data_IF_400017382612
#
_entry.id   IF_400017382612
#
_cell.length_a   1.000
_cell.length_b   1.000
_cell.length_c   1.000
_cell.angle_alpha   90.00
_cell.angle_beta   90.00
_cell.angle_gamma   90.00
#
_symmetry.space_group_name_H-M   'P 1'
#
loop_
_entity.id
_entity.type
_entity.pdbx_description
1 polymer ?
#
# COMPACT_ATOMS: atom_id res chain seq x y z
N UNK A 1 -36.05 11.23 17.25
CA UNK A 1 -35.14 10.16 16.75
C UNK A 1 -34.17 10.64 15.66
N UNK A 2 -33.10 11.00 16.34
CA UNK A 2 -32.04 10.95 15.59
C UNK A 2 -31.16 10.04 14.41
N UNK A 3 -31.45 10.26 13.21
CA UNK A 3 -30.97 8.51 12.59
C UNK A 3 -29.47 8.60 12.87
N UNK A 4 -29.48 7.31 13.04
CA UNK A 4 -27.85 6.48 13.19
C UNK A 4 -27.34 6.99 11.80
N UNK A 5 -25.87 7.22 11.91
CA UNK A 5 -25.21 7.52 10.81
C UNK A 5 -25.62 6.20 9.99
N UNK A 6 -26.18 6.53 8.67
CA UNK A 6 -26.90 5.11 8.06
C UNK A 6 -25.84 4.55 7.66
N UNK A 7 -25.43 3.35 7.61
CA UNK A 7 -24.27 2.33 7.42
C UNK A 7 -24.56 2.19 5.49
N UNK A 8 -23.45 3.25 5.46
CA UNK A 8 -23.24 3.13 3.76
C UNK A 8 -22.53 2.15 3.14
N UNK A 9 -22.75 1.66 2.60
CA UNK A 9 -21.54 0.79 2.10
C UNK A 9 -21.26 1.13 0.50
N UNK A 10 -19.97 0.74 -0.11
CA UNK A 10 -19.79 0.89 -0.88
C UNK A 10 -20.33 0.30 -2.16
N UNK A 11 -20.80 1.32 -3.15
CA UNK A 11 -21.09 1.04 -4.50
C UNK A 11 -20.59 0.18 -5.16
N UNK A 12 -21.54 0.03 -6.12
CA UNK A 12 -20.77 -1.26 -7.57
C UNK A 12 -19.77 -0.26 -8.21
N UNK A 13 -19.93 0.69 -8.49
CA UNK A 13 -19.19 1.64 -9.28
C UNK A 13 -17.78 1.75 -8.48
N UNK A 14 -18.02 2.89 -7.24
CA UNK A 14 -17.00 3.06 -6.10
C UNK A 14 -15.35 1.66 -6.21
N UNK A 15 -16.52 0.07 -6.28
CA UNK A 15 -15.51 -0.58 -6.48
C UNK A 15 -14.69 -0.79 -7.91
N UNK A 16 -15.91 -0.47 -9.08
CA UNK A 16 -15.54 -0.95 -10.07
C UNK A 16 -13.93 0.11 -10.50
N UNK A 17 -13.73 1.30 -9.68
CA UNK A 17 -12.99 2.22 -9.62
C UNK A 17 -11.30 1.85 -9.28
N UNK A 18 -12.11 1.04 -8.06
CA UNK A 18 -10.96 0.28 -7.85
C UNK A 18 -9.89 -0.50 -8.33
N UNK A 19 -10.64 -1.25 -9.39
CA UNK A 19 -9.86 -1.70 -9.83
C UNK A 19 -9.08 -1.02 -10.94
N UNK A 20 -8.59 0.21 -11.55
CA UNK A 20 -7.82 0.84 -11.92
C UNK A 20 -6.47 0.56 -10.95
N UNK A 21 -6.62 0.65 -9.90
CA UNK A 21 -4.95 0.17 -8.57
C UNK A 21 -4.67 -1.40 -9.21
N UNK A 22 -5.63 -2.05 -9.08
CA UNK A 22 -4.76 -3.57 -10.44
C UNK A 22 -3.74 -3.30 -10.84
N UNK A 23 -4.23 -2.22 -12.20
CA UNK A 23 -3.00 -1.96 -12.94
C UNK A 23 -1.73 -1.09 -12.74
N UNK A 24 -2.01 0.13 -11.86
CA UNK A 24 -1.27 1.10 -11.09
C UNK A 24 -0.02 0.05 -10.16
N UNK A 25 -0.84 -0.41 -9.66
CA UNK A 25 -0.17 -1.29 -8.57
C UNK A 25 1.43 -2.33 -9.54
N UNK A 26 0.84 -2.97 -10.42
CA UNK A 26 1.16 -3.88 -11.10
C UNK A 26 2.60 -2.80 -11.92
N UNK A 27 1.94 -1.99 -12.44
CA UNK A 27 3.26 -0.39 -12.87
C UNK A 27 4.24 -0.11 -12.04
N UNK A 28 3.61 0.23 -10.46
CA UNK A 28 4.74 0.35 -9.75
C UNK A 28 5.64 -0.67 -9.36
N UNK A 29 5.24 -2.11 -9.02
CA UNK A 29 6.01 -3.39 -8.68
C UNK A 29 7.16 -3.40 -9.91
N UNK A 30 6.30 -3.46 -11.12
CA UNK A 30 8.07 -3.34 -12.53
C UNK A 30 8.48 -2.02 -12.07
N UNK A 31 8.30 -1.25 -11.86
CA UNK A 31 9.29 0.22 -11.43
C UNK A 31 9.98 -0.19 -10.17
N UNK A 32 9.57 -1.01 -8.85
CA UNK A 32 10.45 -1.38 -8.17
C UNK A 32 11.47 -2.49 -8.80
N UNK A 33 10.91 -3.88 -9.52
CA UNK A 33 11.92 -4.82 -10.32
C UNK A 33 12.75 -4.00 -10.94
N UNK A 34 12.73 -2.91 -12.03
CA UNK A 34 13.86 -2.40 -12.73
C UNK A 34 14.75 -1.19 -11.95
N UNK A 35 14.66 -0.79 -10.54
CA UNK A 35 15.47 -0.01 -9.57
C UNK A 35 16.52 -0.73 -9.68
N UNK A 36 17.34 0.23 -9.89
CA UNK A 36 18.83 -0.09 -10.60
C UNK A 36 19.92 1.63 -9.53
N UNK A 37 19.06 2.19 -9.16
CA UNK A 37 20.08 3.54 -8.34
C UNK A 37 18.46 4.21 -7.24
N UNK A 38 19.48 4.90 -6.48
CA UNK A 38 18.47 5.46 -5.48
C UNK A 38 16.83 6.54 -5.84
N UNK A 39 17.50 7.05 -7.39
CA UNK A 39 16.53 8.10 -7.94
C UNK A 39 15.44 7.19 -8.59
N UNK A 40 15.40 6.17 -8.54
CA UNK A 40 14.82 4.41 -9.31
C UNK A 40 13.92 4.46 -8.00
N UNK A 41 14.03 4.46 -7.17
CA UNK A 41 13.40 4.19 -5.89
C UNK A 41 12.53 5.17 -5.00
N UNK A 42 13.53 6.74 -5.49
CA UNK A 42 12.41 7.79 -4.99
C UNK A 42 11.36 8.11 -6.32
N UNK A 43 11.53 7.42 -7.41
CA UNK A 43 11.01 7.52 -8.61
C UNK A 43 9.11 6.52 -8.02
N UNK A 44 9.64 5.14 -7.74
CA UNK A 44 8.52 4.08 -7.13
C UNK A 44 7.59 4.70 -5.81
N UNK A 45 8.52 5.37 -4.71
CA UNK A 45 7.78 6.22 -3.94
C UNK A 45 7.13 7.50 -4.31
N UNK A 46 7.62 7.87 -5.35
CA UNK A 46 6.99 9.23 -5.20
C UNK A 46 5.43 8.68 -5.89
N UNK A 47 5.55 8.62 -6.57
CA UNK A 47 4.33 7.67 -7.73
C UNK A 47 3.63 7.05 -6.92
N UNK A 48 3.62 5.63 -6.32
CA UNK A 48 2.91 5.25 -5.10
C UNK A 48 2.07 6.17 -3.80
N UNK A 49 2.85 7.57 -3.22
CA UNK A 49 2.64 8.66 -2.46
C UNK A 49 1.31 9.83 -3.12
N UNK A 50 2.00 9.90 -4.60
CA UNK A 50 1.29 10.70 -5.42
C UNK A 50 -0.52 10.14 -5.76
N UNK A 51 -0.48 8.35 -5.87
CA UNK A 51 -2.00 7.60 -6.27
C UNK A 51 -2.43 7.32 -5.09
N UNK A 52 -1.72 7.03 -3.89
CA UNK A 52 -2.13 6.62 -3.00
C UNK A 52 -3.32 8.49 -1.89
N UNK A 53 -2.35 9.08 -2.35
CA UNK A 53 -2.99 10.48 -2.05
C UNK A 53 -4.24 10.74 -2.26
N UNK A 54 -4.23 10.77 -3.78
CA UNK A 54 -5.43 10.99 -4.69
C UNK A 54 -6.35 10.07 -4.89
N UNK A 55 -5.95 8.87 -4.38
CA UNK A 55 -6.97 8.05 -4.00
C UNK A 55 -7.44 8.04 -2.80
N UNK A 56 -7.27 8.89 -1.61
CA UNK A 56 -8.02 8.81 -0.42
C UNK A 56 -8.85 9.98 -0.98
N UNK A 57 -7.83 10.90 -1.41
CA UNK A 57 -9.04 12.18 -2.31
C UNK A 57 -10.32 11.46 -2.28
N UNK A 58 -10.24 10.76 -3.11
CA UNK A 58 -11.40 10.00 -3.86
C UNK A 58 -12.24 9.28 -3.01
N UNK A 59 -11.55 8.72 -2.21
CA UNK A 59 -12.74 8.22 -1.22
C UNK A 59 -13.20 9.42 -0.19
N UNK A 60 -12.60 10.38 -0.04
CA UNK A 60 -13.66 11.47 0.81
C UNK A 60 -14.62 12.59 0.05
N UNK A 61 -14.28 12.29 -1.75
CA UNK A 61 -15.07 12.65 -2.44
C UNK A 61 -16.48 11.78 -2.31
N UNK A 62 -16.47 10.71 -2.38
CA UNK A 62 -17.26 9.69 -2.38
C UNK A 62 -18.32 10.06 -1.30
N UNK A 63 -17.00 10.24 -0.29
CA UNK A 63 -18.09 10.39 1.29
C UNK A 63 -18.68 11.41 1.39
N UNK A 64 -18.50 12.27 0.96
CA UNK A 64 -18.81 13.82 0.94
C UNK A 64 -19.87 14.12 -0.22
N UNK A 65 -20.48 13.25 -1.22
CA UNK A 65 -21.45 13.39 -2.00
C UNK A 65 -22.51 12.59 -2.18
N UNK A 66 -24.16 13.10 -1.78
CA UNK A 66 -25.23 12.47 -2.03
C UNK A 66 -25.73 12.34 -3.61
N UNK A 67 -24.88 12.31 -4.38
CA UNK A 67 -25.57 12.90 -5.72
C UNK A 67 -24.88 11.93 -6.22
N UNK A 68 -25.55 10.21 -6.12
CA UNK A 68 -24.66 9.05 -6.38
C UNK A 68 -24.66 8.88 -7.98
N UNK A 69 -25.24 9.37 -9.02
CA UNK A 69 -25.05 9.15 -10.79
C UNK A 69 -24.04 10.08 -10.82
N UNK A 70 -24.04 11.28 -10.57
CA UNK A 70 -23.00 12.58 -10.64
C UNK A 70 -21.26 11.57 -10.07
N UNK A 71 -21.81 11.31 -9.01
CA UNK A 71 -20.41 10.91 -8.08
C UNK A 71 -20.19 9.61 -9.47
N UNK A 72 -20.53 8.57 -9.74
CA UNK A 72 -20.65 8.00 -10.57
C UNK A 72 -19.80 8.40 -12.05
N UNK A 73 -20.42 9.12 -12.80
CA UNK A 73 -19.86 10.14 -13.92
C UNK A 73 -18.52 10.47 -13.55
N UNK A 74 -18.39 10.99 -12.45
CA UNK A 74 -16.88 11.59 -12.14
C UNK A 74 -15.85 10.38 -11.48
N UNK A 75 -15.54 9.28 -10.76
CA UNK A 75 -15.56 8.03 -10.85
C UNK A 75 -14.91 7.50 -11.58
N UNK A 76 -15.80 7.15 -12.99
CA UNK A 76 -15.84 6.95 -14.33
C UNK A 76 -14.81 7.78 -14.98
N UNK A 77 -14.96 8.69 -14.94
CA UNK A 77 -13.94 9.67 -15.65
C UNK A 77 -12.56 9.60 -14.87
N UNK A 78 -12.14 9.67 -13.55
CA UNK A 78 -11.44 9.39 -13.32
C UNK A 78 -10.55 8.45 -12.96
N UNK A 79 -10.86 7.05 -13.45
CA UNK A 79 -10.86 5.84 -13.85
C UNK A 79 -9.92 5.40 -15.03
N UNK A 80 -10.34 6.57 -16.17
CA UNK A 80 -10.02 6.55 -17.11
C UNK A 80 -8.31 7.41 -17.19
N UNK A 81 -8.99 8.75 -16.36
CA UNK A 81 -7.16 9.39 -16.30
C UNK A 81 -6.42 8.57 -15.15
N UNK A 82 -6.54 7.69 -14.36
CA UNK A 82 -5.73 7.24 -13.81
C UNK A 82 -5.56 6.10 -14.02
N UNK A 83 -5.95 5.31 -15.18
CA UNK A 83 -5.68 4.36 -16.20
C UNK A 83 -4.15 4.87 -17.46
N UNK A 84 -4.57 5.92 -17.59
CA UNK A 84 -3.42 7.03 -18.64
C UNK A 84 -2.48 7.09 -17.74
N UNK A 85 -2.77 7.52 -16.08
CA UNK A 85 -1.15 7.62 -15.26
C UNK A 85 -0.59 6.40 -14.85
N UNK A 86 -0.55 5.74 -14.88
CA UNK A 86 -0.69 4.11 -14.52
C UNK A 86 0.18 4.12 -15.86
N UNK A 87 -0.56 3.94 -17.19
CA UNK A 87 0.21 3.79 -18.49
C UNK A 87 1.71 4.44 -18.87
N UNK A 88 1.86 5.47 -17.94
CA UNK A 88 3.18 6.43 -17.92
C UNK A 88 4.17 6.22 -16.87
N UNK A 89 3.80 5.35 -15.71
CA UNK A 89 4.30 4.83 -14.99
C UNK A 89 6.04 4.06 -15.27
N UNK A 90 5.66 3.29 -16.40
CA UNK A 90 7.49 2.68 -16.48
C UNK A 90 8.28 3.79 -17.14
N UNK A 91 7.80 4.97 -17.54
CA UNK A 91 8.61 5.84 -18.01
C UNK A 91 9.55 6.83 -17.59
N UNK A 92 9.49 6.67 -15.78
CA UNK A 92 9.53 7.44 -14.53
C UNK A 92 11.12 7.38 -14.78
N UNK A 93 11.79 5.74 -14.96
CA UNK A 93 12.87 5.79 -15.00
C UNK A 93 13.59 6.57 -16.20
N UNK A 94 12.77 6.26 -17.16
CA UNK A 94 13.69 7.03 -18.52
C UNK A 94 13.49 8.47 -18.30
N UNK A 95 12.57 8.99 -17.60
CA UNK A 95 12.36 10.70 -17.33
C UNK A 95 11.17 10.60 -18.59
N UNK A 96 10.65 10.03 -18.87
CA UNK A 96 9.59 10.15 -19.61
C UNK A 96 8.39 10.43 -19.04
N UNK A 97 8.37 12.13 -18.41
CA UNK A 97 7.08 11.99 -17.56
C UNK A 97 5.91 13.00 -18.26
N UNK A 98 5.61 12.85 -19.55
CA UNK A 98 4.71 14.03 -19.87
C UNK A 98 3.50 13.61 -19.85
N UNK A 99 3.19 11.92 -20.36
CA UNK A 99 2.32 11.12 -20.22
C UNK A 99 1.80 11.32 -18.54
N UNK A 100 2.64 10.69 -18.03
CA UNK A 100 2.24 10.45 -16.22
C UNK A 100 1.76 12.13 -15.90
N UNK A 101 2.52 12.73 -16.10
CA UNK A 101 2.39 14.55 -15.63
C UNK A 101 0.69 14.92 -15.92
N UNK A 102 0.61 14.97 -17.43
CA UNK A 102 -0.33 15.14 -18.00
C UNK A 102 -1.70 14.52 -17.07
N UNK A 103 -1.59 13.48 -17.29
CA UNK A 103 -2.60 11.94 -16.72
C UNK A 103 -2.62 12.83 -15.17
N UNK A 104 -1.98 12.80 -14.30
CA UNK A 104 -1.86 13.54 -13.19
C UNK A 104 -2.20 14.66 -12.74
N UNK A 105 -2.35 15.76 -13.75
CA UNK A 105 -3.07 17.04 -14.01
C UNK A 105 -4.54 16.98 -14.25
N UNK A 106 -4.89 15.52 -15.27
CA UNK A 106 -6.40 15.38 -15.04
C UNK A 106 -7.02 15.13 -13.68
N UNK A 107 -6.46 13.82 -13.25
CA UNK A 107 -6.50 13.29 -11.98
C UNK A 107 -7.06 13.97 -10.89
N UNK A 108 -6.58 15.55 -10.81
CA UNK A 108 -6.31 16.49 -10.17
C UNK A 108 -7.14 17.37 -10.52
N UNK A 109 -7.93 17.51 -11.60
CA UNK A 109 -8.30 18.94 -12.39
C UNK A 109 -9.94 17.82 -11.85
N UNK A 110 -10.12 16.54 -11.99
CA UNK A 110 -11.20 15.78 -12.11
C UNK A 110 -12.03 16.00 -11.08
N UNK A 111 -10.95 15.72 -9.91
CA UNK A 111 -10.88 15.88 -8.31
C UNK A 111 -11.37 17.15 -7.53
N UNK A 112 -10.74 18.09 -8.09
CA UNK A 112 -11.43 19.53 -7.49
C UNK A 112 -12.47 19.91 -8.21
N UNK A 113 -12.76 19.75 -9.45
CA UNK A 113 -14.12 19.61 -10.46
C UNK A 113 -15.65 18.65 -9.28
N UNK A 114 -15.45 17.61 -9.03
CA UNK A 114 -16.02 16.58 -8.31
C UNK A 114 -16.55 17.48 -7.01
N UNK A 115 -15.37 17.72 -5.92
CA UNK A 115 -15.65 18.58 -4.77
C UNK A 115 -16.67 19.96 -5.08
N UNK A 116 -15.79 20.67 -6.48
CA UNK A 116 -16.83 22.35 -6.50
C UNK A 116 -18.32 21.80 -7.19
N UNK A 117 -18.68 20.51 -7.77
CA UNK A 117 -20.21 20.12 -8.52
C UNK A 117 -20.63 19.43 -7.55
N UNK A 118 -20.43 18.84 -7.11
CA UNK A 118 -21.11 17.51 -5.95
C UNK A 118 -20.96 17.30 -5.14
N UNK A 119 -20.52 18.29 -3.82
CA UNK A 119 -20.70 18.61 -2.90
C UNK A 119 -20.88 19.49 -2.27
N UNK A 120 -21.55 19.44 -0.62
CA UNK A 120 -22.23 20.82 -0.44
C UNK A 120 -21.45 20.79 0.60
N UNK A 121 -20.67 20.59 2.00
CA UNK A 121 -20.28 21.04 2.75
C UNK A 121 -19.00 21.61 2.94
N UNK A 122 -18.28 21.60 1.43
CA UNK A 122 -17.01 21.52 1.55
C UNK A 122 -16.59 22.99 0.66
N UNK A 123 -15.90 24.37 2.04
CA UNK A 123 -16.09 25.51 1.57
C UNK A 123 -15.13 25.44 0.20
N UNK A 124 -15.74 26.35 -0.62
CA UNK A 124 -14.42 26.73 -2.06
C UNK A 124 -13.07 27.22 -1.55
N UNK A 125 -12.36 27.99 -0.38
CA UNK A 125 -11.62 27.83 0.34
C UNK A 125 -10.69 26.48 0.45
N UNK A 126 -11.79 25.75 0.85
CA UNK A 126 -11.54 24.77 1.47
C UNK A 126 -11.00 23.78 -0.13
N UNK A 127 -11.66 23.84 -1.10
CA UNK A 127 -11.22 23.28 -2.42
C UNK A 127 -9.94 23.53 -2.88
N UNK A 128 -9.54 24.77 -2.96
CA UNK A 128 -8.70 25.87 -3.38
C UNK A 128 -7.65 25.45 -2.75
N UNK A 129 -7.69 24.46 -1.40
CA UNK A 129 -6.31 24.75 -0.67
C UNK A 129 -6.06 23.17 -0.88
N UNK A 130 -6.47 22.50 -1.11
CA UNK A 130 -6.04 20.91 -1.64
C UNK A 130 -5.84 20.81 -3.07
N UNK A 131 -6.41 22.06 -3.80
CA UNK A 131 -6.41 21.59 -5.56
C UNK A 131 -4.86 22.50 -5.43
N UNK A 132 -4.33 23.34 -5.28
CA UNK A 132 -3.35 24.15 -5.28
C UNK A 132 -2.01 23.11 -5.02
N UNK A 133 -1.96 22.26 -3.47
CA UNK A 133 -0.81 21.41 -3.31
C UNK A 133 -1.03 20.21 -4.70
N UNK A 134 -2.12 19.79 -5.15
CA UNK A 134 -2.30 18.56 -5.33
C UNK A 134 -2.27 19.02 -7.34
N UNK A 135 -2.24 20.16 -7.34
CA UNK A 135 -1.74 20.66 -9.01
C UNK A 135 -0.13 21.07 -8.85
N UNK A 136 0.27 21.21 -7.36
CA UNK A 136 1.86 21.96 -7.76
C UNK A 136 2.36 19.85 -7.78
N UNK A 137 2.00 18.97 -7.18
CA UNK A 137 2.62 17.84 -7.08
C UNK A 137 2.60 17.22 -8.13
N UNK A 138 1.38 17.72 -9.49
CA UNK A 138 1.29 16.87 -10.59
C UNK A 138 2.04 17.31 -11.79
N UNK A 139 2.45 19.07 -11.55
CA UNK A 139 3.15 20.00 -11.98
C UNK A 139 4.67 19.32 -11.74
N UNK A 140 5.07 18.60 -10.84
CA UNK A 140 6.57 18.35 -10.41
C UNK A 140 6.46 17.24 -11.09
N UNK A 141 5.64 16.26 -11.04
CA UNK A 141 5.79 14.93 -11.72
C UNK A 141 5.84 15.45 -13.30
N UNK A 142 4.95 15.81 -13.76
CA UNK A 142 5.01 16.64 -14.74
C UNK A 142 6.53 16.82 -15.66
N UNK A 143 7.68 17.41 -14.59
CA UNK A 143 8.31 18.53 -14.80
C UNK A 143 9.43 17.68 -14.63
N UNK A 144 9.59 16.45 -13.40
CA UNK A 144 10.49 15.86 -13.25
C UNK A 144 11.49 15.17 -14.23
N UNK A 145 10.76 14.96 -15.43
CA UNK A 145 11.44 14.70 -16.60
C UNK A 145 12.70 15.55 -17.20
N UNK A 146 11.90 16.49 -17.42
CA UNK A 146 12.54 18.01 -17.81
C UNK A 146 13.82 18.54 -17.19
N UNK A 147 14.26 18.25 -15.63
CA UNK A 147 14.53 18.87 -14.85
C UNK A 147 16.54 18.21 -14.69
N UNK A 148 16.49 17.29 -15.94
CA UNK A 148 17.62 16.50 -16.44
C UNK A 148 18.06 15.88 -14.74
N UNK A 149 19.43 15.99 -14.31
CA UNK A 149 19.89 15.11 -13.23
C UNK A 149 19.29 15.71 -11.79
N UNK A 150 18.45 16.32 -12.00
CA UNK A 150 17.92 17.51 -10.64
C UNK A 150 16.20 16.55 -10.84
N UNK A 151 15.63 15.59 -11.70
CA UNK A 151 14.36 15.74 -11.76
C UNK A 151 13.86 14.53 -10.54
N UNK A 152 14.69 14.30 -9.69
CA UNK A 152 14.55 12.93 -8.36
C UNK A 152 14.10 14.07 -7.74
N UNK A 153 14.69 15.72 -7.59
CA UNK A 153 14.64 16.07 -6.41
C UNK A 153 13.11 16.91 -6.57
N UNK A 154 12.53 16.69 -8.07
CA UNK A 154 10.82 16.98 -7.89
C UNK A 154 10.56 16.08 -8.05
N UNK A 155 10.81 14.43 -7.91
CA UNK A 155 9.90 13.81 -7.10
C UNK A 155 9.98 13.25 -5.77
N UNK A 156 11.01 13.54 -4.94
CA UNK A 156 10.96 13.86 -3.97
C UNK A 156 9.59 14.95 -3.38
N UNK A 157 9.96 16.13 -4.01
CA UNK A 157 8.33 17.17 -3.74
C UNK A 157 6.94 16.25 -4.18
N UNK A 158 6.89 15.65 -5.14
CA UNK A 158 5.99 14.80 -5.22
C UNK A 158 5.42 14.19 -4.09
N UNK A 159 6.23 13.46 -3.45
CA UNK A 159 6.08 12.70 -2.16
C UNK A 159 5.58 13.76 -1.10
N UNK A 160 6.57 14.11 -1.02
CA UNK A 160 6.56 15.40 0.53
C UNK A 160 5.66 16.24 0.62
N UNK A 161 5.08 16.78 -0.86
CA UNK A 161 3.79 17.68 -0.75
C UNK A 161 2.14 17.28 -0.36
N UNK A 162 1.84 16.06 -0.56
CA UNK A 162 0.91 15.63 -0.06
C UNK A 162 1.13 15.02 1.99
N UNK A 163 2.29 14.73 2.23
CA UNK A 163 2.68 14.88 3.43
C UNK A 163 2.52 15.84 4.06
N UNK A 164 3.07 16.94 3.66
CA UNK A 164 3.23 18.45 4.49
C UNK A 164 1.73 18.86 4.33
N UNK A 165 0.95 18.70 3.44
CA UNK A 165 -0.45 18.86 3.88
C UNK A 165 -0.98 18.25 4.59
N UNK A 166 -1.25 17.19 4.53
CA UNK A 166 -1.82 16.41 5.37
C UNK A 166 -1.81 16.64 6.71
N UNK A 167 -0.69 16.97 7.51
CA UNK A 167 0.10 17.25 8.54
C UNK A 167 -0.46 18.67 9.06
N UNK A 168 -0.57 20.00 7.71
CA UNK A 168 -1.28 21.07 8.30
C UNK A 168 -2.34 20.92 8.36
N UNK A 169 -3.52 20.05 7.65
CA UNK A 169 -4.75 19.97 7.37
C UNK A 169 -5.73 19.04 8.62
N UNK A 170 -4.43 18.17 8.85
CA UNK A 170 -5.07 16.88 9.83
C UNK A 170 -6.33 17.11 10.87
N UNK A 171 -5.78 18.62 11.45
CA UNK A 171 -6.34 18.75 12.53
C UNK A 171 -8.25 19.06 12.57
N UNK A 172 -9.07 19.36 11.35
CA UNK A 172 -10.22 19.74 11.99
C UNK A 172 -11.29 19.60 10.41
N UNK A 173 -11.32 18.67 9.62
CA UNK A 173 -12.07 19.18 8.43
C UNK A 173 -12.51 17.87 7.30
N UNK A 174 -11.91 16.15 8.06
CA UNK A 174 -12.21 15.56 6.79
C UNK A 174 -13.45 14.58 7.68
N UNK A 175 -15.04 14.88 6.82
CA UNK A 175 -15.81 14.06 7.22
C UNK A 175 -15.16 12.36 6.90
N UNK A 176 -15.15 11.37 7.63
CA UNK A 176 -15.10 10.21 7.78
C UNK A 176 -16.45 9.77 7.96
N UNK A 177 -16.49 8.69 7.01
CA UNK A 177 -17.63 7.25 7.41
C UNK A 177 -17.19 6.44 7.68
N UNK A 178 -16.96 5.92 9.32
CA UNK A 178 -16.46 5.00 9.76
C UNK A 178 -16.20 3.32 8.63
N UNK A 179 -17.47 2.99 8.74
CA UNK A 179 -17.43 1.67 8.04
C UNK A 179 -17.23 1.49 6.50
N UNK A 180 -17.83 2.67 5.45
CA UNK A 180 -17.11 2.96 4.22
C UNK A 180 -15.99 2.90 3.75
N UNK A 181 -15.12 3.83 4.88
CA UNK A 181 -14.00 4.41 4.99
C UNK A 181 -12.72 2.99 5.56
N UNK A 182 -13.30 1.86 6.23
CA UNK A 182 -12.48 0.87 6.05
C UNK A 182 -12.79 -0.01 5.48
N UNK A 183 -13.96 -0.23 4.94
CA UNK A 183 -14.26 -1.04 3.41
C UNK A 183 -13.26 -0.75 2.47
N UNK A 184 -13.11 0.12 1.99
CA UNK A 184 -12.70 1.00 1.09
C UNK A 184 -11.02 0.34 1.30
N UNK A 185 -10.38 0.62 2.40
CA UNK A 185 -9.04 0.78 2.23
C UNK A 185 -8.79 -0.96 2.67
N UNK A 186 -9.57 -1.96 2.81
CA UNK A 186 -9.54 -2.59 3.22
C UNK A 186 -9.96 -3.62 1.79
N UNK A 187 -10.78 -3.53 0.67
CA UNK A 187 -10.60 -3.78 -0.95
C UNK A 187 -9.38 -3.54 -1.44
N UNK A 188 -8.54 -2.07 -1.59
CA UNK A 188 -7.86 -1.79 -2.09
C UNK A 188 -6.54 -2.88 -1.38
N UNK A 189 -6.48 -2.97 0.06
CA UNK A 189 -5.22 -3.69 0.53
C UNK A 189 -5.57 -5.57 -0.21
N UNK A 190 -6.71 -5.91 -0.20
CA UNK A 190 -6.91 -7.07 -1.16
C UNK A 190 -6.38 -7.10 -2.66
N UNK A 191 -6.27 -6.19 -3.69
CA UNK A 191 -5.84 -5.78 -4.87
C UNK A 191 -4.39 -5.69 -4.78
N UNK A 192 -3.91 -5.29 -3.49
CA UNK A 192 -2.18 -4.97 -3.39
C UNK A 192 -1.56 -6.34 -3.23
N UNK A 193 -2.01 -7.02 -2.51
CA UNK A 193 -1.91 -8.81 -2.09
C UNK A 193 -2.44 -9.73 -3.70
N UNK A 194 -3.08 -9.29 -4.25
CA UNK A 194 -3.46 -9.74 -5.69
C UNK A 194 -2.01 -9.48 -7.03
N UNK A 195 -1.27 -8.29 -6.49
CA UNK A 195 -0.89 -8.09 -7.57
C UNK A 195 1.02 -9.35 -6.49
N UNK A 196 1.20 -9.66 -5.29
CA UNK A 196 1.71 -10.74 -5.10
C UNK A 196 1.59 -12.08 -5.71
N UNK A 197 0.47 -12.17 -5.77
CA UNK A 197 -0.57 -13.39 -6.07
C UNK A 197 0.10 -13.46 -7.97
N UNK A 198 -0.10 -12.55 -8.63
CA UNK A 198 0.00 -12.64 -10.20
C UNK A 198 1.43 -12.87 -10.74
N UNK A 199 2.27 -11.93 -9.38
CA UNK A 199 3.70 -12.03 -9.87
C UNK A 199 3.87 -13.32 -9.50
N UNK A 200 3.88 -14.05 -8.50
CA UNK A 200 4.72 -15.71 -8.09
C UNK A 200 3.68 -16.54 -9.67
N UNK A 201 2.18 -16.06 -10.06
CA UNK A 201 1.76 -16.92 -10.98
C UNK A 201 2.42 -16.91 -12.43
N UNK A 202 2.33 -16.21 -12.89
CA UNK A 202 3.48 -15.82 -14.45
C UNK A 202 4.53 -15.82 -14.02
N UNK A 203 5.47 -15.81 -13.25
CA UNK A 203 6.48 -16.72 -13.10
C UNK A 203 6.69 -17.96 -13.43
N UNK A 204 5.87 -19.03 -12.63
CA UNK A 204 5.54 -20.51 -12.50
C UNK A 204 4.59 -20.83 -13.97
N UNK A 205 4.10 -20.34 -14.32
CA UNK A 205 3.38 -20.62 -15.32
C UNK A 205 4.20 -21.05 -16.61
N UNK A 206 5.86 -20.26 -16.65
CA UNK A 206 6.46 -20.73 -17.98
C UNK A 206 7.50 -22.25 -17.29
N UNK A 207 7.23 -22.35 -16.57
CA UNK A 207 8.22 -23.77 -16.45
C UNK A 207 7.97 -24.06 -14.72
N UNK A 208 6.56 -25.12 -14.90
CA UNK A 208 6.81 -25.73 -13.24
C UNK A 208 7.35 -27.04 -12.86
N UNK A 209 8.83 -26.37 -11.97
CA UNK A 209 9.49 -27.34 -11.74
C UNK A 209 9.19 -27.24 -10.24
N UNK A 210 9.25 -28.81 -9.27
CA UNK A 210 8.46 -28.83 -8.17
C UNK A 210 9.05 -28.13 -7.10
N UNK A 211 10.41 -27.77 -7.24
CA UNK A 211 10.82 -26.63 -6.25
C UNK A 211 10.12 -25.83 -6.37
N UNK A 212 10.06 -24.82 -7.59
CA UNK A 212 9.52 -23.85 -7.52
C UNK A 212 8.23 -23.47 -7.11
N UNK A 213 7.80 -24.69 -7.09
CA UNK A 213 5.63 -25.02 -6.83
C UNK A 213 5.90 -25.09 -5.16
N UNK A 214 6.65 -25.64 -4.75
CA UNK A 214 6.90 -25.40 -3.35
C UNK A 214 7.62 -23.85 -2.14
N UNK A 215 7.93 -23.50 -2.98
CA UNK A 215 8.58 -21.78 -3.03
C UNK A 215 7.62 -20.92 -2.85
N UNK A 216 6.73 -21.17 -4.58
CA UNK A 216 5.12 -20.12 -4.49
C UNK A 216 4.43 -20.50 -3.48
N UNK A 217 3.87 -22.17 -2.97
CA UNK A 217 3.50 -22.38 -1.46
C UNK A 217 3.82 -21.40 -0.40
N UNK A 218 5.04 -21.46 -0.39
CA UNK A 218 5.77 -20.85 0.83
C UNK A 218 5.42 -19.59 0.95
N UNK A 219 4.97 -18.59 -0.53
CA UNK A 219 5.03 -17.16 -0.85
C UNK A 219 3.04 -16.60 -0.21
N UNK A 220 2.65 -17.85 -0.60
CA UNK A 220 0.77 -18.10 -0.55
C UNK A 220 0.83 -18.36 0.56
N UNK A 221 1.59 -18.77 1.18
CA UNK A 221 1.43 -18.92 3.05
C UNK A 221 1.74 -17.66 3.65
N UNK A 222 2.73 -17.29 3.12
CA UNK A 222 3.23 -15.96 3.91
C UNK A 222 1.94 -14.86 3.35
N UNK A 223 1.74 -14.57 1.88
CA UNK A 223 0.85 -13.75 1.93
C UNK A 223 -0.70 -13.81 2.71
N UNK A 224 -0.94 -14.98 2.77
CA UNK A 224 -2.26 -15.15 3.50
C UNK A 224 -1.59 -15.20 5.05
N UNK A 225 -0.81 -15.07 5.56
CA UNK A 225 -0.22 -14.97 6.72
C UNK A 225 -0.77 -13.37 7.26
N UNK A 226 0.07 -12.84 6.44
CA UNK A 226 -0.06 -11.07 6.39
C UNK A 226 -1.35 -10.74 6.30
N UNK A 227 -2.25 -11.19 4.60
CA UNK A 227 -3.53 -10.80 5.18
C UNK A 227 -4.67 -10.75 6.22
N UNK A 228 -3.72 -12.11 6.96
CA UNK A 228 -4.46 -12.46 8.03
C UNK A 228 -4.20 -11.82 9.49
N UNK A 229 -3.11 -10.80 9.27
CA UNK A 229 -2.30 -10.02 10.44
C UNK A 229 -3.10 -8.94 10.49
N UNK A 230 -4.20 -8.23 9.26
CA UNK A 230 -4.79 -7.25 9.25
C UNK A 230 -6.45 -7.51 9.53
N UNK A 231 -6.72 -8.42 8.52
CA UNK A 231 -8.29 -8.71 8.49
C UNK A 231 -8.86 -9.57 9.32
N UNK A 232 -7.87 -10.42 10.20
CA UNK A 232 -8.78 -11.14 10.90
C UNK A 232 -9.38 -10.75 12.63
N UNK A 233 -8.73 -9.40 12.68
CA UNK A 233 -9.45 -8.62 13.54
C UNK A 233 -9.63 -7.04 13.62
N UNK A 234 -8.44 -6.11 12.86
CA UNK A 234 -7.78 -5.05 12.85
C UNK A 234 -8.77 -4.08 11.78
N UNK A 235 -9.18 -4.82 11.26
CA UNK A 235 -10.18 -4.03 10.22
C UNK A 235 -11.53 -3.65 11.19
N UNK A 236 -12.41 -4.83 11.72
CA UNK A 236 -13.66 -4.78 12.30
C UNK A 236 -13.12 -3.67 13.68
N UNK A 237 -12.19 -3.74 14.67
CA UNK A 237 -11.62 -3.11 15.72
C UNK A 237 -11.18 -1.68 15.33
N UNK A 238 -10.79 -1.60 14.40
CA UNK A 238 -10.21 0.09 13.80
C UNK A 238 -11.77 0.57 13.64
N UNK A 239 -12.56 0.41 12.88
CA UNK A 239 -14.02 0.71 12.44
C UNK A 239 -14.94 1.19 14.04
N UNK A 240 -14.83 -0.05 14.89
CA UNK A 240 -15.05 0.03 16.47
C UNK A 240 -14.59 1.53 16.65
N UNK A 241 -13.05 1.38 16.82
CA UNK A 241 -12.62 2.69 16.91
C UNK A 241 -12.89 3.67 16.63
N UNK A 242 -13.69 3.79 15.24
CA UNK A 242 -13.43 5.42 14.34
C UNK A 242 -15.31 5.59 14.77
N UNK A 243 -16.15 4.32 15.25
CA UNK A 243 -17.55 4.89 15.50
C UNK A 243 -17.47 6.13 16.59
N UNK A 244 -16.68 5.33 17.65
CA UNK A 244 -16.62 6.17 19.42
C UNK A 244 -15.90 7.45 18.94
N UNK A 245 -14.89 7.78 18.09
CA UNK A 245 -13.75 8.61 18.20
C UNK A 245 -14.50 10.10 17.72
N UNK A 246 -14.32 11.09 18.39
CA UNK A 246 -15.03 12.68 17.94
C UNK A 246 -14.40 12.55 16.53
N UNK A 247 -15.52 13.77 15.45
CA UNK A 247 -15.01 13.95 14.32
C UNK A 247 -13.71 14.68 13.99
N UNK A 248 -13.41 15.22 15.27
CA UNK A 248 -11.88 15.98 15.16
C UNK A 248 -10.85 15.33 14.78
N UNK A 249 -10.81 13.90 15.77
CA UNK A 249 -9.58 12.73 16.37
C UNK A 249 -9.54 11.55 15.07
N UNK A 250 -10.93 12.08 14.56
CA UNK A 250 -11.33 10.65 12.54
C UNK A 250 -10.36 11.45 11.76
N UNK A 251 -10.08 12.49 11.43
CA UNK A 251 -9.29 12.84 10.42
C UNK A 251 -7.49 12.41 10.38
N UNK A 252 -7.22 12.84 12.01
CA UNK A 252 -5.96 12.43 12.42
C UNK A 252 -5.91 10.91 12.14
N UNK A 253 -6.54 9.64 12.72
CA UNK A 253 -6.70 8.45 12.75
C UNK A 253 -6.38 7.94 10.95
N UNK A 254 -7.29 8.63 10.09
CA UNK A 254 -7.62 8.31 8.39
C UNK A 254 -6.25 8.88 8.36
N UNK A 255 -5.44 10.11 8.23
CA UNK A 255 -3.94 9.95 7.78
C UNK A 255 -3.32 9.44 8.45
N UNK A 256 -2.97 9.02 10.01
CA UNK A 256 -1.52 8.43 10.35
C UNK A 256 -1.88 7.18 9.92
N UNK A 257 -2.94 6.33 10.48
CA UNK A 257 -3.54 5.01 10.34
C UNK A 257 -3.65 4.60 8.73
N UNK A 258 -4.40 4.96 8.22
CA UNK A 258 -5.00 4.80 6.66
C UNK A 258 -3.68 5.26 5.61
N UNK A 259 -4.09 6.21 5.56
CA UNK A 259 -2.72 6.76 4.67
C UNK A 259 -1.53 6.72 5.01
N UNK A 260 -0.73 6.90 5.95
CA UNK A 260 0.46 6.57 6.42
C UNK A 260 0.89 4.89 6.56
N UNK A 261 0.19 4.36 7.67
CA UNK A 261 0.41 2.74 7.98
C UNK A 261 0.03 2.18 6.75
N UNK A 262 -1.17 2.38 5.85
CA UNK A 262 -1.47 1.38 4.88
C UNK A 262 0.25 1.89 3.83
N UNK A 263 0.21 3.08 3.67
CA UNK A 263 1.39 3.31 2.47
C UNK A 263 2.69 2.32 3.01
N UNK A 264 3.05 2.50 4.26
CA UNK A 264 4.28 1.61 3.92
C UNK A 264 3.59 -0.43 3.89
N UNK A 265 2.28 -0.85 4.45
CA UNK A 265 2.14 -2.00 4.65
C UNK A 265 2.05 -2.32 2.99
N UNK A 266 1.72 -0.89 2.00
CA UNK A 266 1.63 -1.55 0.48
C UNK A 266 2.78 -1.69 0.27
N UNK A 267 3.69 -0.80 0.12
CA UNK A 267 5.41 -0.83 0.04
C UNK A 267 5.71 -1.89 0.46
N UNK A 268 5.23 -2.61 1.65
CA UNK A 268 5.64 -3.64 1.89
C UNK A 268 5.71 -5.14 1.26
N UNK A 269 3.89 -5.18 0.71
CA UNK A 269 4.02 -6.14 -0.05
C UNK A 269 4.24 -6.71 -1.50
N UNK A 270 4.79 -4.95 -2.20
CA UNK A 270 5.34 -4.49 -3.58
C UNK A 270 5.84 -5.42 -3.27
N UNK A 271 7.11 -4.97 -2.74
CA UNK A 271 8.57 -5.63 -2.25
C UNK A 271 8.63 -6.50 -1.68
N UNK A 272 7.75 -7.48 -1.48
CA UNK A 272 8.17 -8.08 -1.53
C UNK A 272 7.52 -9.28 -2.95
N UNK A 273 6.31 -8.52 -3.84
CA UNK A 273 6.01 -9.02 -4.85
C UNK A 273 7.10 -9.22 -6.22
N UNK A 274 7.70 -8.03 -6.37
CA UNK A 274 8.88 -7.16 -6.87
C UNK A 274 10.05 -8.43 -6.61
N UNK A 275 10.19 -8.53 -5.18
CA UNK A 275 11.53 -9.54 -5.01
C UNK A 275 11.16 -10.89 -5.53
N UNK A 276 9.81 -11.41 -5.02
CA UNK A 276 9.90 -13.04 -5.90
C UNK A 276 9.77 -13.20 -6.91
N UNK A 277 9.11 -11.79 -7.50
CA UNK A 277 9.09 -12.40 -9.24
C UNK A 277 10.73 -12.15 -9.47
N UNK A 278 11.48 -11.52 -9.31
CA UNK A 278 12.67 -10.96 -9.40
C UNK A 278 14.05 -12.82 -9.12
N UNK A 279 13.39 -13.12 -7.62
CA UNK A 279 14.31 -14.34 -7.32
C UNK A 279 13.46 -15.56 -8.27
N UNK A 280 12.67 -15.60 -9.05
CA UNK A 280 11.85 -16.47 -9.50
C UNK A 280 12.60 -16.89 -11.12
N UNK A 281 12.54 -15.39 -11.34
CA UNK A 281 13.71 -15.11 -12.79
C UNK A 281 15.09 -15.53 -12.43
N UNK A 282 15.74 -15.84 -11.38
CA UNK A 282 17.46 -15.83 -11.20
C UNK A 282 17.89 -14.21 -11.28
N UNK A 283 16.90 -13.31 -10.71
CA UNK A 283 17.53 -11.94 -10.93
C UNK A 283 18.42 -11.71 -9.40
N UNK A 284 17.43 -12.53 -8.63
CA UNK A 284 17.67 -11.45 -7.37
C UNK A 284 17.74 -12.98 -5.87
N UNK A 285 18.68 -13.04 -5.18
CA UNK A 285 18.41 -13.65 -4.08
C UNK A 285 17.00 -12.92 -2.69
N UNK A 286 15.81 -13.85 -2.38
CA UNK A 286 14.93 -13.87 -1.58
C UNK A 286 15.33 -13.01 -0.60
N UNK A 287 16.52 -13.41 0.54
CA UNK A 287 16.57 -12.87 1.71
C UNK A 287 16.09 -11.56 1.76
N UNK A 288 17.20 -10.61 1.49
CA UNK A 288 17.28 -9.37 1.40
C UNK A 288 15.41 -8.71 1.10
N UNK A 289 14.82 -8.94 0.27
CA UNK A 289 13.42 -8.68 -0.19
C UNK A 289 12.51 -9.18 0.57
N UNK A 290 12.51 -10.30 1.41
CA UNK A 290 11.61 -10.96 2.26
C UNK A 290 11.89 -9.73 3.46
N UNK A 291 13.47 -10.20 4.13
CA UNK A 291 13.20 -8.82 4.95
C UNK A 291 12.75 -7.62 5.12
N UNK A 292 13.12 -6.98 3.86
CA UNK A 292 12.40 -5.60 3.62
C UNK A 292 11.30 -5.56 3.63
N UNK A 293 10.16 -6.55 2.86
CA UNK A 293 9.02 -6.06 2.86
C UNK A 293 8.24 -6.62 4.38
N UNK A 294 8.65 -7.43 5.34
CA UNK A 294 7.88 -7.53 6.21
C UNK A 294 8.34 -6.77 7.43
N UNK A 295 9.30 -6.12 7.22
CA UNK A 295 10.16 -4.82 8.49
C UNK A 295 8.89 -3.85 7.68
N UNK A 296 8.86 -3.24 6.63
CA UNK A 296 8.18 -2.27 6.12
C UNK A 296 6.65 -2.60 6.19
N UNK A 297 6.01 -4.16 6.04
CA UNK A 297 4.79 -4.60 6.52
C UNK A 297 4.62 -4.16 8.35
N UNK A 298 5.26 -4.73 8.93
CA UNK A 298 5.16 -4.33 10.31
C UNK A 298 5.19 -3.48 10.87
N UNK A 299 6.16 -2.33 10.14
CA UNK A 299 6.24 -1.45 10.80
C UNK A 299 4.77 0.04 10.31
N UNK A 300 3.98 -0.54 8.82
CA UNK A 300 2.99 0.29 8.82
C UNK A 300 1.99 -0.71 9.45
N UNK A 301 1.76 -1.83 10.29
CA UNK A 301 0.38 -2.45 10.58
C UNK A 301 1.03 -1.50 12.21
N UNK A 302 2.33 -1.66 13.02
CA UNK A 302 2.62 -0.91 14.54
C UNK A 302 2.07 0.87 14.16
N UNK A 303 2.20 1.59 13.07
CA UNK A 303 2.18 2.60 12.75
C UNK A 303 0.71 2.78 13.23
N UNK A 304 -0.14 1.95 12.39
CA UNK A 304 -1.77 1.42 12.23
C UNK A 304 -2.41 1.73 13.86
N UNK A 305 -2.08 -0.02 14.39
CA UNK A 305 -2.06 0.09 15.61
C UNK A 305 -1.94 1.24 16.88
N UNK A 306 -0.65 1.95 16.63
CA UNK A 306 0.18 2.87 17.54
C UNK A 306 -1.41 4.57 17.57
N UNK A 307 -1.75 4.49 16.02
CA UNK A 307 -2.34 5.63 16.13
C UNK A 307 -4.26 5.24 16.54
N UNK A 308 -4.51 4.20 16.03
CA UNK A 308 -6.02 3.66 15.98
C UNK A 308 -6.30 3.58 18.13
N UNK A 309 -4.78 2.92 18.52
CA UNK A 309 -4.76 2.83 19.91
C UNK A 309 -5.15 1.37 20.35
N UNK A 310 -4.92 0.44 19.07
CA UNK A 310 -4.79 -0.88 19.69
C UNK A 310 -4.23 -1.54 20.15
N UNK A 311 -4.11 -2.72 20.92
CA UNK A 311 -3.24 -3.25 21.58
C UNK A 311 -2.30 -3.85 20.33
N UNK A 312 -0.58 -4.51 20.67
CA UNK A 312 0.08 -5.09 20.16
C UNK A 312 0.65 -4.02 18.76
N UNK A 313 1.14 -2.75 18.86
CA UNK A 313 1.94 -1.94 18.09
C UNK A 313 3.24 -2.03 18.62
N UNK A 314 3.87 -2.61 19.60
CA UNK A 314 5.20 -3.02 20.08
C UNK A 314 5.72 -3.99 19.48
N UNK A 315 4.45 -5.46 19.52
CA UNK A 315 5.14 -6.54 19.24
C UNK A 315 5.21 -6.46 17.59
N UNK A 316 4.87 -5.77 16.85
CA UNK A 316 4.59 -5.56 15.39
C UNK A 316 6.06 -4.59 15.54
N UNK A 317 6.75 -3.82 15.70
CA UNK A 317 8.03 -2.90 15.82
C UNK A 317 8.74 -4.27 16.07
N UNK A 318 8.76 -4.80 17.04
CA UNK A 318 9.77 -6.54 17.46
C UNK A 318 9.88 -6.98 16.27
N UNK A 319 9.12 -7.39 15.66
CA UNK A 319 8.38 -8.30 14.66
C UNK A 319 9.19 -7.73 13.19
N UNK A 320 9.48 -6.30 13.21
CA UNK A 320 10.09 -5.70 11.91
C UNK A 320 11.38 -5.44 12.03
N UNK A 321 11.90 -6.01 13.37
CA UNK A 321 13.42 -6.01 13.69
C UNK A 321 14.05 -7.57 13.69
N UNK A 322 13.07 -8.08 13.85
CA UNK A 322 13.54 -9.68 13.72
C UNK A 322 13.31 -10.29 12.33
N UNK A 323 12.31 -9.75 11.27
CA UNK A 323 12.47 -9.83 9.92
C UNK A 323 13.63 -9.18 9.43
N UNK A 324 14.53 -7.99 9.64
CA UNK A 324 15.90 -7.71 8.96
C UNK A 324 16.75 -8.65 9.66
N UNK A 325 17.06 -9.56 10.45
CA UNK A 325 17.39 -10.47 10.81
C UNK A 325 17.62 -12.15 9.61
N UNK A 326 16.10 -12.14 9.37
CA UNK A 326 16.24 -12.55 7.97
C UNK A 326 17.10 -12.97 7.04
N UNK A 327 18.05 -11.76 6.59
CA UNK A 327 18.86 -11.36 5.68
C UNK A 327 20.37 -11.95 6.33
N UNK A 328 20.76 -11.35 6.95
CA UNK A 328 22.26 -12.06 7.29
C UNK A 328 22.00 -13.22 8.13
N UNK A 329 20.87 -13.55 8.24
CA UNK A 329 21.02 -15.24 9.11
C UNK A 329 21.13 -16.23 7.56
N UNK A 330 20.62 -15.67 6.53
CA UNK A 330 20.08 -16.97 5.18
C UNK A 330 20.92 -16.48 4.27
N UNK A 331 21.84 -15.74 3.90
CA UNK A 331 22.81 -15.40 3.21
C UNK A 331 24.57 -16.49 3.95
N UNK A 332 24.95 -16.72 2.92
CA UNK A 332 26.18 -17.44 3.08
C UNK A 332 27.40 -17.26 4.05
N UNK A 333 27.55 -16.39 4.56
CA UNK A 333 28.61 -15.92 5.71
C UNK A 333 27.14 -16.42 7.10
N UNK A 334 25.86 -16.47 7.10
CA UNK A 334 25.09 -16.65 8.31
C UNK A 334 25.00 -18.08 9.11
N UNK A 335 25.15 -17.57 10.40
CA UNK A 335 25.00 -19.08 11.13
C UNK A 335 24.72 -20.65 10.53
N UNK A 336 23.20 -20.29 10.42
CA UNK A 336 21.96 -21.18 9.41
C UNK A 336 22.67 -21.61 7.80
N UNK A 337 23.13 -20.34 7.32
CA UNK A 337 23.53 -20.83 5.77
C UNK A 337 24.70 -21.42 5.99
N UNK A 338 25.35 -21.31 6.92
CA UNK A 338 27.37 -22.05 6.72
C UNK A 338 26.57 -23.48 7.76
N UNK A 339 25.96 -23.64 8.24
CA UNK A 339 25.31 -24.74 9.07
C UNK A 339 24.85 -26.17 8.33
N UNK A 340 23.82 -25.19 7.18
CA UNK A 340 23.81 -25.98 6.23
C UNK A 340 24.51 -26.24 4.87
N UNK A 341 25.55 -25.56 4.47
CA UNK A 341 26.40 -25.53 3.50
C UNK A 341 27.25 -26.82 3.96
N UNK A 342 27.77 -26.60 5.58
CA UNK A 342 28.45 -27.58 5.72
C UNK A 342 28.50 -29.23 6.14
N UNK A 343 26.92 -28.87 6.87
CA UNK A 343 25.83 -30.64 6.60
C UNK A 343 25.54 -30.95 6.03
N UNK A 344 25.00 -30.48 4.48
CA UNK A 344 24.15 -30.63 3.81
C UNK A 344 24.30 -30.10 2.56
N UNK A 345 25.46 -30.30 2.12
CA UNK A 345 26.28 -29.22 0.30
C UNK A 345 24.96 -29.24 -0.43
N UNK A 346 24.59 -30.45 -0.80
CA UNK A 346 23.45 -30.98 -1.86
C UNK A 346 22.46 -30.21 -1.70
N UNK A 347 21.69 -29.88 -0.36
CA UNK A 347 20.68 -28.79 -0.21
C UNK A 347 21.21 -27.79 -0.11
N UNK A 348 21.90 -27.02 0.18
CA UNK A 348 22.46 -25.94 0.15
C UNK A 348 21.79 -24.72 -0.92
N UNK A 349 21.70 -25.26 -2.39
CA UNK A 349 21.23 -24.55 -3.26
C UNK A 349 19.54 -24.41 -3.17
N UNK A 350 19.05 -25.60 -2.30
CA UNK A 350 17.81 -25.52 -2.28
C UNK A 350 17.70 -24.56 -0.96
N UNK A 351 18.38 -24.66 -0.27
CA UNK A 351 18.02 -23.76 1.23
C UNK A 351 17.92 -22.42 0.83
N UNK A 352 18.94 -22.12 0.40
CA UNK A 352 19.16 -20.61 -0.37
C UNK A 352 17.58 -19.53 -0.30
N UNK A 353 16.64 -20.62 -0.60
CA UNK A 353 15.25 -19.85 -1.04
C UNK A 353 14.14 -20.18 -0.13
N UNK A 354 14.51 -21.78 0.46
CA UNK A 354 13.29 -22.23 1.22
C UNK A 354 13.53 -21.67 2.70
N UNK A 355 14.61 -21.35 3.08
CA UNK A 355 15.22 -21.22 4.43
C UNK A 355 14.69 -19.72 4.89
N UNK A 356 14.83 -18.57 3.92
CA UNK A 356 14.19 -16.97 4.54
C UNK A 356 12.79 -16.84 4.30
N UNK A 357 12.04 -17.65 3.43
CA UNK A 357 10.95 -18.10 3.14
C UNK A 357 10.29 -18.48 4.57
N UNK A 358 10.58 -19.39 4.85
CA UNK A 358 10.74 -20.24 6.03
C UNK A 358 10.39 -20.01 7.53
N UNK A 359 11.23 -18.93 7.75
CA UNK A 359 11.73 -18.28 8.62
C UNK A 359 10.66 -16.83 8.74
N UNK A 360 10.26 -16.11 7.54
CA UNK A 360 9.31 -15.32 7.28
C UNK A 360 8.03 -15.55 7.97
N UNK A 361 7.69 -17.09 7.37
CA UNK A 361 6.31 -17.50 7.09
C UNK A 361 5.73 -17.69 9.06
N UNK A 362 7.31 -18.57 9.52
CA UNK A 362 7.00 -18.76 11.19
C UNK A 362 7.03 -17.56 11.58
N UNK A 363 8.06 -16.48 11.72
CA UNK A 363 7.60 -15.09 12.14
C UNK A 363 6.24 -14.35 11.77
N UNK A 364 5.90 -14.62 10.94
CA UNK A 364 4.42 -14.08 10.61
C UNK A 364 3.39 -14.90 11.41
N UNK A 365 3.57 -15.88 11.63
CA UNK A 365 2.43 -16.86 12.16
C UNK A 365 3.08 -17.04 13.77
N UNK A 366 3.73 -16.55 14.53
CA UNK A 366 4.20 -16.40 15.88
C UNK A 366 3.39 -14.68 15.99
N UNK A 367 3.60 -13.96 15.15
CA UNK A 367 2.94 -12.41 15.17
C UNK A 367 1.31 -12.49 15.34
N UNK A 368 1.10 -13.73 14.33
CA UNK A 368 -0.44 -13.99 14.38
C UNK A 368 -0.91 -14.79 16.12
N UNK A 369 -0.40 -15.47 16.32
CA UNK A 369 0.07 -16.56 17.84
C UNK A 369 -0.09 -15.20 19.07
N UNK A 370 0.96 -14.13 18.80
CA UNK A 370 0.67 -13.29 19.82
C UNK A 370 -0.42 -12.31 19.51
N UNK A 371 -0.72 -12.05 18.50
CA UNK A 371 -2.73 -11.43 18.46
C UNK A 371 -3.35 -11.69 19.48
N UNK A 372 -3.97 -12.93 19.00
CA UNK A 372 -4.59 -14.36 19.63
C UNK A 372 -4.62 -13.88 21.36
N UNK A 373 -2.85 -13.87 21.66
CA UNK A 373 -3.08 -14.24 22.87
C UNK A 373 -3.44 -12.85 23.88
N UNK A 374 -2.82 -11.58 23.13
CA UNK A 374 -3.20 -10.13 23.41
C UNK A 374 -4.56 -9.76 23.39
N UNK A 375 -5.05 -10.43 21.86
CA UNK A 375 -6.63 -9.63 22.18
C UNK A 375 -7.52 -10.81 22.69
N UNK A 376 -7.60 -11.58 22.67
CA UNK A 376 -8.14 -13.13 23.56
C UNK A 376 -8.73 -13.78 22.59
N UNK A 377 -9.91 -14.96 22.83
CA UNK A 377 -10.55 -15.48 21.53
C UNK A 377 -11.72 -14.14 21.02
N UNK A 378 -11.60 -13.94 19.59
CA UNK A 378 -12.70 -12.97 19.01
C UNK A 378 -13.73 -13.45 19.19
N UNK A 379 -14.43 -12.67 20.41
CA UNK A 379 -16.27 -12.79 20.88
C UNK A 379 -17.26 -13.23 19.71
N UNK A 380 -17.62 -14.67 19.37
CA UNK A 380 -18.77 -14.83 18.87
C UNK A 380 -19.64 -14.48 18.82
N UNK A 381 -20.65 -13.34 17.97
CA UNK A 381 -21.25 -12.77 17.59
C UNK A 381 -21.40 -11.58 18.16
N UNK A 382 -21.20 -10.57 17.38
CA UNK A 382 -22.50 -9.37 17.39
C UNK A 382 -23.03 -8.79 15.86
#
# INVERSE_FOLDING_TARGET
MTASPQERRAETFELFFDLMFVFAITQITHLIETASAVQDWIAAIAILMFLWWMYSGFVWLASNSTQIARLAGVLLTAMLAFFILAAGIPGLHGGDTLLVGLAALAVVAIHIAGFALITHDVTPRMVLSFGWTNTLAALLLLTSGYAGDYGWVLLIGVAVIPVAMSMLYAARQFTVVPSHFVERHGLLMIIVFGESIIAVGTTLGAHPEPSALLEAGLVILLVIALWLSWFNHDDRRSEEVLHHTASERRGRIALIAYYFGFALMILGILLLAAGMKLHFLGHAQPAPWIAAALAVYFLGMALFRWEVGLAGAASRVVGAVIALAIWPLTTGDGLVAHAVETHAPEAAERASALLPLGLALALSLVMLAVDRWQIGPARRGA
#
